data_IF_156933702509
#
_entry.id   IF_156933702509
#
_cell.length_a   1.000
_cell.length_b   1.000
_cell.length_c   1.000
_cell.angle_alpha   90.00
_cell.angle_beta   90.00
_cell.angle_gamma   90.00
#
_symmetry.space_group_name_H-M   'P 1'
#
loop_
_entity.id
_entity.type
_entity.pdbx_description
1 polymer ?
#
# COMPACT_ATOMS: atom_id res chain seq x y z
N UNK A 1 -20.45 -33.50 41.66
CA UNK A 1 -19.93 -33.46 39.64
C UNK A 1 -20.61 -31.96 40.07
N UNK A 2 -19.52 -31.18 39.85
CA UNK A 2 -19.67 -29.96 39.54
C UNK A 2 -19.88 -29.18 38.49
N UNK A 3 -20.89 -28.46 38.47
CA UNK A 3 -21.45 -27.93 37.53
C UNK A 3 -20.89 -26.65 36.58
N UNK A 4 -20.55 -27.38 36.05
CA UNK A 4 -19.11 -26.40 34.93
C UNK A 4 -20.22 -25.34 34.48
N UNK A 5 -20.41 -24.39 34.86
CA UNK A 5 -21.02 -22.96 34.25
C UNK A 5 -19.77 -22.61 33.14
N UNK A 6 -20.25 -22.80 31.93
CA UNK A 6 -19.79 -22.54 30.24
C UNK A 6 -19.81 -20.50 30.58
N UNK A 7 -18.85 -20.52 30.78
CA UNK A 7 -18.41 -18.97 30.38
C UNK A 7 -18.45 -18.39 28.96
N UNK A 8 -19.34 -18.01 28.95
CA UNK A 8 -19.19 -17.18 27.46
C UNK A 8 -18.33 -16.92 27.25
N UNK A 9 -17.60 -17.71 25.29
CA UNK A 9 -16.55 -16.79 24.91
C UNK A 9 -16.29 -15.22 24.71
N UNK A 10 -15.21 -14.76 24.95
CA UNK A 10 -15.15 -13.23 25.36
C UNK A 10 -15.37 -12.92 23.71
N UNK A 11 -16.03 -12.07 23.41
CA UNK A 11 -16.37 -11.63 22.29
C UNK A 11 -15.88 -10.46 22.26
N UNK A 12 -14.81 -10.25 21.47
CA UNK A 12 -14.03 -9.10 21.37
C UNK A 12 -14.62 -7.83 21.16
N UNK A 13 -14.11 -6.88 21.91
CA UNK A 13 -14.75 -5.33 21.91
C UNK A 13 -13.93 -4.75 20.59
N UNK A 14 -15.07 -4.61 19.48
CA UNK A 14 -14.65 -4.03 17.89
C UNK A 14 -14.58 -2.44 18.12
N UNK A 15 -15.98 -2.02 18.66
CA UNK A 15 -15.88 -0.78 18.75
C UNK A 15 -17.48 -0.06 19.44
N UNK A 16 -17.40 1.00 19.31
CA UNK A 16 -18.58 1.94 20.30
C UNK A 16 -18.83 2.93 19.32
N UNK A 17 -20.75 3.20 18.56
CA UNK A 17 -21.31 3.91 18.22
C UNK A 17 -21.92 5.06 19.21
N UNK A 18 -21.57 6.07 19.62
CA UNK A 18 -21.96 7.14 20.52
C UNK A 18 -22.40 8.39 19.75
N UNK A 19 -23.73 9.07 20.72
CA UNK A 19 -24.22 10.34 20.23
C UNK A 19 -23.53 11.61 21.23
N UNK A 20 -23.49 12.33 20.34
CA UNK A 20 -23.50 14.05 21.40
C UNK A 20 -25.01 14.69 21.97
N UNK A 21 -25.28 15.05 22.57
CA UNK A 21 -26.46 15.86 23.23
C UNK A 21 -26.34 16.86 24.28
N UNK A 22 -27.08 18.01 24.23
CA UNK A 22 -26.98 18.94 25.41
C UNK A 22 -27.39 17.75 26.96
N UNK A 23 -27.13 18.07 28.12
CA UNK A 23 -27.52 17.32 29.57
C UNK A 23 -29.08 17.27 29.33
N UNK A 24 -29.22 19.00 28.87
CA UNK A 24 -30.50 19.39 29.18
C UNK A 24 -32.00 19.15 28.09
N UNK A 25 -30.97 18.29 27.50
CA UNK A 25 -31.98 17.88 25.92
C UNK A 25 -31.95 16.29 25.42
N UNK A 26 -32.91 15.55 25.27
CA UNK A 26 -32.40 14.77 24.48
C UNK A 26 -32.23 14.52 23.10
N UNK A 27 -31.96 15.84 22.51
CA UNK A 27 -31.88 16.12 21.14
C UNK A 27 -30.12 15.72 20.76
N UNK A 28 -29.88 14.42 19.87
CA UNK A 28 -28.53 14.43 19.18
C UNK A 28 -28.38 15.01 18.37
N UNK A 29 -27.41 15.78 18.66
CA UNK A 29 -26.44 16.59 17.70
C UNK A 29 -25.19 15.96 16.77
N UNK A 30 -24.58 15.33 17.01
CA UNK A 30 -24.17 14.34 16.66
C UNK A 30 -23.52 13.09 16.87
N UNK A 31 -23.58 12.00 15.91
CA UNK A 31 -23.28 10.71 15.84
C UNK A 31 -21.68 10.19 15.23
N UNK A 32 -20.93 9.23 16.29
CA UNK A 32 -19.95 8.82 15.78
C UNK A 32 -19.49 7.44 16.05
N UNK A 33 -18.69 6.70 15.58
CA UNK A 33 -18.10 5.44 15.58
C UNK A 33 -16.94 6.09 16.50
N UNK A 34 -16.32 4.94 17.59
CA UNK A 34 -14.71 4.74 17.75
C UNK A 34 -14.20 3.00 18.17
N UNK A 35 -13.16 2.81 17.33
CA UNK A 35 -12.90 1.16 18.29
C UNK A 35 -11.99 1.55 19.04
N UNK A 36 -11.90 2.88 19.80
CA UNK A 36 -11.09 3.20 21.05
C UNK A 36 -11.90 3.71 21.95
N UNK A 37 -11.75 3.77 23.08
CA UNK A 37 -12.48 4.37 24.16
C UNK A 37 -13.40 5.54 23.71
N UNK A 38 -14.82 5.53 24.06
CA UNK A 38 -15.60 7.14 23.96
C UNK A 38 -14.73 8.56 24.81
N UNK A 39 -14.53 7.86 25.51
CA UNK A 39 -13.45 9.11 26.56
C UNK A 39 -12.57 9.84 25.78
N UNK A 40 -11.59 8.97 25.05
CA UNK A 40 -10.94 8.98 24.08
C UNK A 40 -10.79 10.01 22.99
N UNK A 41 -11.86 9.31 22.64
CA UNK A 41 -12.72 10.51 21.19
C UNK A 41 -13.23 11.59 21.50
N UNK A 42 -13.90 11.30 22.65
CA UNK A 42 -14.78 12.70 23.09
C UNK A 42 -13.44 13.72 23.64
N UNK A 43 -12.56 13.97 24.33
CA UNK A 43 -11.81 14.65 24.23
C UNK A 43 -10.66 15.11 22.95
N UNK A 44 -10.57 14.40 22.04
CA UNK A 44 -10.30 14.40 20.47
C UNK A 44 -10.90 15.12 20.12
N UNK A 45 -12.31 15.28 20.12
CA UNK A 45 -13.10 16.51 19.54
C UNK A 45 -13.44 17.60 19.97
N UNK A 46 -13.28 17.81 21.30
CA UNK A 46 -12.84 19.20 21.87
C UNK A 46 -11.23 20.06 21.49
N UNK A 47 -10.45 18.64 21.73
CA UNK A 47 -9.33 19.23 21.21
C UNK A 47 -8.94 19.90 20.00
N UNK A 48 -9.77 18.93 18.78
CA UNK A 48 -10.00 19.84 17.42
C UNK A 48 -10.82 20.68 17.00
N UNK A 49 -11.83 21.16 17.92
CA UNK A 49 -12.77 21.98 18.06
C UNK A 49 -11.74 23.63 18.26
N UNK A 50 -11.15 23.31 20.08
CA UNK A 50 -9.85 24.25 20.40
C UNK A 50 -9.16 24.98 19.55
N UNK A 51 -8.36 23.65 18.63
CA UNK A 51 -7.71 23.49 17.68
C UNK A 51 -8.13 25.05 16.25
N UNK A 52 -9.16 24.90 16.26
CA UNK A 52 -9.66 25.84 15.18
C UNK A 52 -10.16 25.36 13.71
N UNK A 53 -10.37 23.63 14.00
CA UNK A 53 -11.26 23.08 12.55
C UNK A 53 -12.79 23.33 12.46
N UNK A 54 -12.93 23.65 10.81
CA UNK A 54 -14.16 24.35 10.58
C UNK A 54 -15.23 23.44 10.28
N UNK A 55 -16.31 23.23 11.39
CA UNK A 55 -17.11 21.77 11.05
C UNK A 55 -18.30 22.54 11.79
N UNK A 56 -19.66 22.49 11.22
CA UNK A 56 -20.87 22.77 11.84
C UNK A 56 -21.29 21.92 13.42
N UNK A 57 -20.31 20.59 13.45
CA UNK A 57 -20.18 20.31 14.63
C UNK A 57 -19.35 20.94 15.43
N UNK A 58 -17.86 21.11 14.91
CA UNK A 58 -17.54 22.10 15.45
C UNK A 58 -17.42 23.28 15.97
N UNK A 59 -18.17 23.86 15.56
CA UNK A 59 -18.75 25.16 15.73
C UNK A 59 -19.77 25.06 16.88
N UNK A 60 -20.87 24.02 17.06
CA UNK A 60 -21.53 23.76 17.99
C UNK A 60 -21.01 23.54 19.02
N UNK A 61 -20.17 22.44 19.05
CA UNK A 61 -18.99 22.01 20.10
C UNK A 61 -18.50 22.93 21.16
N UNK A 62 -17.90 24.37 20.04
CA UNK A 62 -17.47 25.32 20.74
C UNK A 62 -18.30 26.51 21.33
N UNK A 63 -19.58 26.24 21.09
CA UNK A 63 -20.26 26.73 21.98
C UNK A 63 -21.32 26.40 22.75
N UNK A 64 -21.20 25.18 22.94
CA UNK A 64 -21.83 24.11 23.92
C UNK A 64 -20.59 23.99 25.29
N UNK A 65 -20.59 24.58 26.22
CA UNK A 65 -20.01 24.70 27.47
C UNK A 65 -19.46 23.13 27.76
N UNK A 66 -18.21 22.48 27.76
CA UNK A 66 -18.08 21.08 28.03
C UNK A 66 -18.95 20.49 29.12
N UNK A 67 -19.19 21.17 30.08
CA UNK A 67 -19.91 20.81 31.45
C UNK A 67 -21.22 20.32 31.22
N UNK A 68 -21.93 21.30 30.38
CA UNK A 68 -23.34 20.53 29.54
C UNK A 68 -23.57 19.54 28.09
N UNK A 69 -22.55 19.32 27.75
CA UNK A 69 -22.30 18.66 26.88
C UNK A 69 -22.11 16.58 27.64
N UNK A 70 -23.28 15.98 27.33
CA UNK A 70 -23.53 14.59 27.09
C UNK A 70 -23.49 13.65 26.41
N UNK A 71 -22.06 12.64 26.17
CA UNK A 71 -21.70 11.72 24.98
C UNK A 71 -22.14 10.03 26.24
N UNK A 72 -23.36 9.89 25.40
CA UNK A 72 -23.95 8.44 25.07
C UNK A 72 -23.57 7.56 24.67
N UNK A 73 -23.58 6.03 25.19
CA UNK A 73 -22.80 5.07 23.82
C UNK A 73 -24.39 4.17 23.82
N UNK A 74 -24.40 4.87 22.41
CA UNK A 74 -25.39 4.40 21.41
C UNK A 74 -25.63 2.43 21.40
N UNK A 75 -24.63 2.25 21.16
CA UNK A 75 -24.14 0.48 20.78
C UNK A 75 -23.21 0.35 20.54
N UNK A 76 -22.25 -0.73 21.11
CA UNK A 76 -21.50 -1.78 21.30
C UNK A 76 -21.28 -2.73 20.38
N UNK A 77 -20.12 -2.30 19.80
CA UNK A 77 -20.31 -3.76 18.26
C UNK A 77 -19.13 -4.54 18.88
N UNK A 78 -18.60 -5.65 18.83
CA UNK A 78 -18.32 -7.29 19.02
C UNK A 78 -17.74 -7.97 17.38
N UNK A 79 -18.97 -7.68 16.49
CA UNK A 79 -18.78 -8.31 15.17
C UNK A 79 -17.56 -8.37 14.18
N UNK A 80 -17.66 -6.53 13.56
CA UNK A 80 -16.28 -6.54 12.77
C UNK A 80 -16.47 -5.23 12.77
N UNK A 81 -15.31 -4.52 12.20
CA UNK A 81 -15.28 -2.71 12.12
C UNK A 81 -16.05 -2.50 10.77
N UNK A 82 -16.50 -3.08 9.76
CA UNK A 82 -17.47 -2.92 8.92
C UNK A 82 -18.87 -2.69 9.40
N UNK A 83 -19.16 -3.63 10.68
CA UNK A 83 -20.54 -3.77 11.25
C UNK A 83 -20.25 -2.52 12.40
N UNK A 84 -19.36 -2.20 12.54
CA UNK A 84 -19.31 -0.80 13.44
C UNK A 84 -19.61 0.40 12.42
N UNK A 85 -19.29 0.35 11.41
CA UNK A 85 -19.44 1.35 10.27
C UNK A 85 -21.31 1.42 9.82
N UNK A 86 -21.77 0.13 9.78
CA UNK A 86 -23.20 -0.27 9.20
C UNK A 86 -24.06 0.24 10.24
N UNK A 87 -23.92 0.36 11.93
CA UNK A 87 -24.22 0.76 12.92
C UNK A 87 -24.08 1.95 13.01
N UNK A 88 -23.24 2.63 12.91
CA UNK A 88 -23.03 4.00 12.55
C UNK A 88 -24.17 4.91 11.91
N UNK A 89 -24.40 4.38 10.73
CA UNK A 89 -25.28 4.54 9.38
C UNK A 89 -26.24 4.60 9.68
N UNK A 90 -26.82 3.33 10.67
CA UNK A 90 -27.94 2.86 10.95
C UNK A 90 -28.74 4.02 12.32
N UNK A 91 -27.67 4.35 13.06
CA UNK A 91 -28.30 5.23 13.80
C UNK A 91 -28.52 6.82 13.38
N UNK A 92 -27.81 7.19 12.91
CA UNK A 92 -27.53 8.43 12.20
C UNK A 92 -29.21 8.31 11.28
N UNK A 93 -29.17 7.67 10.72
CA UNK A 93 -31.11 7.45 9.93
C UNK A 93 -31.92 7.25 10.79
N UNK A 94 -31.74 6.21 12.17
CA UNK A 94 -32.92 6.20 12.85
C UNK A 94 -32.96 7.40 13.87
N UNK A 95 -31.78 8.48 14.09
CA UNK A 95 -31.73 9.98 14.90
C UNK A 95 -32.85 10.38 14.16
N UNK A 96 -32.27 10.85 12.44
CA UNK A 96 -32.49 11.87 11.85
C UNK A 96 -34.41 11.23 11.61
N UNK A 97 -34.86 10.01 11.51
CA UNK A 97 -35.91 9.95 11.15
C UNK A 97 -36.91 10.27 12.42
N UNK A 98 -36.17 10.41 13.74
CA UNK A 98 -36.93 10.73 15.27
C UNK A 98 -36.77 11.98 15.31
N UNK A 99 -36.65 12.99 14.01
CA UNK A 99 -36.58 14.63 14.31
C UNK A 99 -35.57 14.83 14.83
N UNK A 100 -34.17 14.60 15.08
CA UNK A 100 -32.79 14.77 15.13
C UNK A 100 -32.35 15.69 14.58
N UNK A 101 -32.17 17.03 14.64
CA UNK A 101 -30.73 18.25 13.58
C UNK A 101 -29.55 17.62 13.79
N UNK A 102 -28.91 16.47 13.36
CA UNK A 102 -27.91 16.32 13.36
C UNK A 102 -26.79 16.81 12.54
N UNK A 103 -25.59 17.22 13.34
CA UNK A 103 -24.36 18.21 12.20
C UNK A 103 -23.88 17.23 11.42
N UNK A 104 -23.96 16.14 11.83
CA UNK A 104 -23.06 14.67 10.52
C UNK A 104 -22.75 15.48 9.73
N UNK A 105 -21.67 15.79 9.05
CA UNK A 105 -21.24 16.13 7.43
C UNK A 105 -21.73 15.03 6.88
N UNK A 106 -21.97 14.01 6.60
CA UNK A 106 -21.79 12.52 5.83
C UNK A 106 -22.49 11.62 6.84
N UNK A 107 -23.38 10.54 5.58
CA UNK A 107 -24.18 10.09 5.90
C UNK A 107 -23.58 8.54 7.36
N UNK A 108 -22.18 8.37 7.17
CA UNK A 108 -21.58 7.51 8.21
C UNK A 108 -20.73 6.55 7.51
N UNK A 109 -19.93 6.06 8.08
CA UNK A 109 -19.60 4.42 7.56
C UNK A 109 -18.11 4.48 7.71
N UNK A 110 -17.89 5.34 7.41
CA UNK A 110 -16.07 5.55 8.04
C UNK A 110 -15.06 6.77 7.94
N UNK A 111 -16.09 8.03 8.43
CA UNK A 111 -15.70 9.48 8.30
C UNK A 111 -14.89 10.08 6.84
N UNK A 112 -13.95 10.76 6.37
CA UNK A 112 -13.42 11.42 5.59
C UNK A 112 -12.75 9.96 4.99
N UNK A 113 -12.29 8.68 5.66
CA UNK A 113 -11.86 7.59 4.74
C UNK A 113 -12.55 6.33 3.88
N UNK A 114 -14.19 7.06 4.17
CA UNK A 114 -15.09 6.35 3.77
C UNK A 114 -15.93 7.00 2.42
N UNK A 115 -15.69 8.30 2.01
CA UNK A 115 -15.94 8.87 1.18
C UNK A 115 -15.19 8.60 -0.38
N UNK A 116 -15.91 8.14 -0.70
CA UNK A 116 -15.49 7.54 -2.75
C UNK A 116 -16.09 8.61 -3.21
N UNK A 117 -14.76 9.38 -3.51
CA UNK A 117 -15.01 10.50 -4.63
C UNK A 117 -15.80 10.39 -5.51
N UNK A 118 -16.60 10.77 -6.18
CA UNK A 118 -17.55 10.81 -7.16
C UNK A 118 -16.52 11.26 -8.70
N UNK A 119 -16.77 10.53 -9.73
CA UNK A 119 -15.88 10.75 -10.99
C UNK A 119 -15.72 12.22 -11.23
N UNK A 120 -16.34 12.87 -10.61
CA UNK A 120 -16.24 14.38 -11.33
C UNK A 120 -15.68 15.11 -10.09
N UNK A 121 -15.68 14.66 -9.09
CA UNK A 121 -14.87 15.02 -7.67
C UNK A 121 -13.91 14.58 -8.00
N UNK A 122 -13.20 13.71 -8.82
CA UNK A 122 -12.06 13.25 -9.07
C UNK A 122 -11.66 14.14 -10.32
N UNK A 123 -12.52 14.39 -10.84
CA UNK A 123 -11.84 15.23 -12.47
C UNK A 123 -11.69 16.54 -11.71
N UNK A 124 -12.28 16.73 -10.82
CA UNK A 124 -12.03 18.36 -10.44
C UNK A 124 -10.92 18.63 -9.29
N UNK A 125 -10.40 17.71 -8.52
CA UNK A 125 -9.26 17.33 -7.92
C UNK A 125 -7.98 17.40 -8.40
N UNK A 126 -7.88 16.23 -9.88
CA UNK A 126 -7.05 16.49 -11.09
C UNK A 126 -6.90 17.62 -11.74
N UNK A 127 -8.21 18.30 -11.94
CA UNK A 127 -7.81 20.02 -12.41
C UNK A 127 -7.04 21.03 -11.28
N UNK A 128 -7.28 21.00 -10.23
CA UNK A 128 -6.70 21.50 -9.40
C UNK A 128 -5.34 21.32 -8.70
N UNK A 129 -5.54 19.92 -9.06
CA UNK A 129 -3.70 19.39 -8.96
C UNK A 129 -3.06 19.85 -10.05
N UNK A 130 -3.10 20.03 -11.14
CA UNK A 130 -2.52 19.96 -12.46
C UNK A 130 -1.88 21.64 -12.07
N UNK A 131 -0.37 21.77 -12.62
CA UNK A 131 0.23 23.12 -12.37
C UNK A 131 0.56 23.28 -10.88
N UNK A 132 0.01 22.43 -10.22
CA UNK A 132 0.64 22.55 -8.50
C UNK A 132 2.57 22.11 -8.12
N UNK A 133 3.38 22.63 -7.89
CA UNK A 133 4.81 22.16 -7.72
C UNK A 133 4.93 20.96 -7.12
N UNK A 134 5.68 19.88 -7.58
CA UNK A 134 5.83 18.96 -6.73
C UNK A 134 5.09 17.28 -7.06
N UNK A 135 4.00 17.65 -7.45
CA UNK A 135 3.30 16.41 -7.65
C UNK A 135 3.98 15.49 -8.97
N UNK A 136 3.79 14.14 -8.67
CA UNK A 136 4.13 13.32 -9.69
C UNK A 136 3.53 12.84 -11.15
N UNK A 137 3.71 13.37 -12.15
CA UNK A 137 2.67 13.38 -13.44
C UNK A 137 3.28 12.18 -13.97
N UNK A 138 2.02 11.23 -14.57
CA UNK A 138 2.40 9.71 -15.12
C UNK A 138 1.59 10.33 -16.48
N UNK A 139 2.31 9.19 -17.65
CA UNK A 139 2.31 9.28 -18.74
C UNK A 139 2.13 10.27 -19.44
N UNK A 140 1.52 10.90 -20.55
CA UNK A 140 1.71 11.79 -21.52
C UNK A 140 2.01 13.28 -20.82
N UNK A 141 1.30 13.54 -19.07
CA UNK A 141 1.33 14.47 -18.47
C UNK A 141 2.59 15.11 -17.52
N UNK A 142 3.83 13.88 -17.87
CA UNK A 142 4.81 14.18 -16.79
C UNK A 142 5.89 14.82 -17.83
N UNK A 143 6.75 15.82 -17.70
CA UNK A 143 7.66 16.38 -18.82
C UNK A 143 8.88 15.84 -18.98
N UNK A 144 9.12 14.65 -18.51
CA UNK A 144 9.74 14.35 -18.97
C UNK A 144 9.37 12.41 -19.94
N UNK A 145 8.01 13.00 -20.15
CA UNK A 145 7.08 11.66 -21.10
C UNK A 145 7.98 11.37 -22.58
N UNK A 146 8.32 10.77 -23.17
CA UNK A 146 8.75 10.58 -24.70
C UNK A 146 10.22 10.99 -24.59
N UNK A 147 10.58 11.70 -23.76
CA UNK A 147 11.87 11.61 -23.61
C UNK A 147 13.18 10.85 -23.44
N UNK A 148 13.83 10.68 -24.23
CA UNK A 148 15.27 10.24 -23.67
C UNK A 148 16.05 10.27 -23.47
N UNK A 149 17.42 10.30 -22.61
CA UNK A 149 18.34 10.49 -22.65
C UNK A 149 19.56 10.44 -23.95
N UNK A 150 20.62 11.32 -24.07
CA UNK A 150 21.52 11.05 -25.42
C UNK A 150 22.33 10.23 -25.18
N UNK A 151 22.99 9.12 -25.62
CA UNK A 151 24.02 8.38 -25.52
C UNK A 151 25.29 9.06 -25.09
N UNK A 152 25.76 10.69 -25.15
CA UNK A 152 26.77 11.16 -24.34
C UNK A 152 26.36 11.11 -23.02
N UNK A 153 25.02 11.85 -22.73
CA UNK A 153 24.28 11.43 -21.64
C UNK A 153 24.45 10.70 -20.68
N UNK A 154 23.71 9.74 -20.79
CA UNK A 154 24.29 7.90 -20.58
C UNK A 154 25.54 7.28 -20.36
N UNK A 155 26.79 7.82 -21.08
CA UNK A 155 27.59 7.72 -21.07
C UNK A 155 28.67 8.23 -19.73
N UNK A 156 28.08 9.53 -19.54
CA UNK A 156 28.86 10.52 -18.77
C UNK A 156 28.44 9.98 -17.14
N UNK A 157 26.79 9.43 -17.41
CA UNK A 157 26.32 9.16 -15.66
C UNK A 157 26.60 7.84 -15.70
N UNK A 158 27.18 6.98 -16.35
CA UNK A 158 27.28 5.44 -16.51
C UNK A 158 28.29 5.72 -15.76
N UNK A 159 29.96 7.00 -16.33
CA UNK A 159 31.09 7.05 -15.56
C UNK A 159 31.30 7.42 -14.37
N UNK A 160 30.14 8.47 -14.30
CA UNK A 160 29.82 8.88 -12.87
C UNK A 160 29.78 8.03 -11.44
N UNK A 161 28.95 6.99 -12.07
CA UNK A 161 28.19 6.03 -11.05
C UNK A 161 29.28 4.87 -11.26
N UNK A 162 29.80 4.71 -12.35
CA UNK A 162 31.07 3.64 -12.04
C UNK A 162 31.68 3.42 -10.82
N UNK A 163 31.77 2.50 -9.74
CA UNK A 163 32.50 2.62 -8.79
C UNK A 163 31.60 3.29 -7.44
N UNK A 164 30.40 3.84 -7.82
CA UNK A 164 29.71 4.45 -6.53
C UNK A 164 29.79 3.62 -5.51
N UNK A 165 28.53 2.55 -5.91
CA UNK A 165 27.87 1.73 -4.92
C UNK A 165 28.25 0.21 -5.26
N UNK A 166 29.62 0.06 -5.34
CA UNK A 166 30.45 -1.07 -5.19
C UNK A 166 31.11 -1.04 -4.06
N UNK A 167 31.89 -2.58 -3.87
CA UNK A 167 32.47 -3.04 -2.64
C UNK A 167 31.76 -2.47 -1.30
N UNK A 168 32.12 -2.13 -0.24
CA UNK A 168 31.87 -1.66 1.15
C UNK A 168 30.74 -0.36 1.10
N UNK A 169 30.57 0.23 -0.04
CA UNK A 169 30.22 1.40 -0.45
C UNK A 169 28.54 0.92 -0.62
N UNK A 170 28.49 -0.42 -1.33
CA UNK A 170 26.87 -1.04 -1.35
C UNK A 170 26.70 -0.80 -0.03
N UNK A 171 25.41 -0.66 0.18
CA UNK A 171 24.25 -0.69 1.52
C UNK A 171 24.18 -2.13 2.16
N UNK A 172 24.23 -2.97 0.90
CA UNK A 172 24.15 -4.22 0.34
C UNK A 172 25.15 -5.58 0.82
N UNK A 173 26.35 -5.11 0.55
CA UNK A 173 27.86 -5.54 0.77
C UNK A 173 27.95 -5.89 1.91
N UNK A 174 28.05 -7.07 2.12
CA UNK A 174 29.01 -8.08 3.45
C UNK A 174 27.43 -8.51 3.98
N UNK A 175 26.44 -7.80 3.87
CA UNK A 175 25.28 -8.60 4.01
C UNK A 175 24.94 -9.85 3.48
N UNK A 176 25.44 -10.91 3.66
CA UNK A 176 24.81 -11.96 3.00
C UNK A 176 24.87 -13.09 4.13
N UNK A 177 24.22 -14.05 3.80
CA UNK A 177 23.36 -15.34 4.91
C UNK A 177 23.08 -14.65 6.09
N UNK A 178 23.03 -14.99 7.10
CA UNK A 178 22.35 -14.55 8.62
C UNK A 178 22.33 -13.15 8.87
N UNK A 179 23.42 -12.27 8.30
CA UNK A 179 23.59 -10.68 8.48
C UNK A 179 22.71 -10.18 7.80
N UNK A 180 22.00 -10.88 6.75
CA UNK A 180 21.00 -9.78 5.71
C UNK A 180 19.68 -9.97 6.57
N UNK A 181 19.26 -8.84 6.72
CA UNK A 181 17.85 -8.77 7.19
C UNK A 181 16.60 -9.65 6.91
N UNK A 182 16.72 -9.57 5.71
CA UNK A 182 15.85 -10.63 5.29
C UNK A 182 16.14 -12.30 5.43
N UNK A 183 17.43 -12.33 6.16
CA UNK A 183 17.99 -13.92 6.31
C UNK A 183 16.75 -14.74 7.43
N UNK A 184 16.60 -15.99 7.20
CA UNK A 184 15.87 -17.03 7.63
C UNK A 184 14.06 -16.61 7.33
N UNK A 185 14.09 -15.36 6.73
CA UNK A 185 12.24 -14.93 6.00
C UNK A 185 12.06 -16.27 5.37
N UNK A 186 11.08 -16.64 5.73
CA UNK A 186 10.54 -17.85 4.96
C UNK A 186 9.11 -17.08 5.07
N UNK A 187 8.28 -17.27 3.66
CA UNK A 187 7.02 -16.89 3.23
C UNK A 187 6.36 -18.58 4.02
N UNK A 188 4.94 -18.27 4.72
CA UNK A 188 4.46 -19.17 5.29
C UNK A 188 3.75 -19.93 4.07
N UNK A 189 3.69 -21.24 4.26
CA UNK A 189 2.93 -21.56 3.28
C UNK A 189 1.76 -21.75 2.66
N UNK A 190 0.83 -20.82 3.59
CA UNK A 190 -0.32 -20.07 3.20
C UNK A 190 -0.25 -19.27 2.14
N UNK A 191 0.86 -17.85 2.85
CA UNK A 191 1.23 -16.80 2.15
C UNK A 191 1.88 -17.17 0.73
N UNK A 192 2.37 -18.22 0.49
CA UNK A 192 2.87 -18.79 -0.59
C UNK A 192 1.68 -19.58 -1.33
N UNK A 193 0.98 -20.05 -0.99
CA UNK A 193 -0.70 -20.29 -1.69
C UNK A 193 -1.22 -19.40 -2.28
N UNK A 194 -1.71 -18.25 -1.25
CA UNK A 194 -2.42 -17.07 -1.84
C UNK A 194 -1.77 -15.88 -2.87
N UNK A 195 -0.38 -16.24 -2.82
CA UNK A 195 0.59 -15.54 -4.08
C UNK A 195 0.56 -16.49 -5.34
N UNK A 196 0.23 -17.67 -4.99
CA UNK A 196 0.35 -18.41 -6.60
C UNK A 196 -1.37 -18.70 -6.56
N UNK A 197 -2.25 -18.66 -6.55
CA UNK A 197 -3.46 -18.52 -6.59
C UNK A 197 -3.87 -16.90 -6.89
N UNK A 198 -3.21 -15.95 -6.23
CA UNK A 198 -3.39 -14.91 -7.12
C UNK A 198 -2.36 -14.86 -8.68
N UNK A 199 -1.89 -15.46 -8.67
CA UNK A 199 -0.92 -15.00 -9.93
C UNK A 199 -1.24 -16.21 -11.18
N UNK A 200 -2.28 -17.46 -10.30
CA UNK A 200 -2.84 -18.52 -11.55
C UNK A 200 -3.92 -17.71 -12.89
N UNK A 201 -3.89 -18.25 -13.61
CA UNK A 201 -5.00 -17.88 -14.70
C UNK A 201 -4.70 -16.18 -14.93
N UNK A 202 -6.31 -15.45 -15.29
CA UNK A 202 -5.81 -14.35 -15.34
C UNK A 202 -5.39 -13.32 -14.18
N UNK A 203 -4.90 -13.69 -13.77
CA UNK A 203 -4.33 -13.00 -12.48
C UNK A 203 -2.96 -12.96 -12.84
N UNK A 204 -2.27 -13.70 -13.62
CA UNK A 204 -0.97 -13.56 -14.13
C UNK A 204 -0.74 -12.30 -14.98
N UNK A 205 -0.24 -11.28 -15.16
CA UNK A 205 0.11 -10.40 -16.11
C UNK A 205 0.38 -10.75 -17.68
N UNK A 206 0.82 -11.99 -17.64
CA UNK A 206 1.43 -12.68 -18.68
C UNK A 206 0.53 -14.01 -19.35
N UNK A 207 -1.07 -14.03 -18.22
CA UNK A 207 -1.67 -15.32 -18.86
C UNK A 207 -1.89 -15.42 -20.50
N UNK A 208 -2.03 -16.02 -21.12
CA UNK A 208 -2.44 -16.14 -22.42
C UNK A 208 -1.96 -15.61 -23.32
N UNK A 209 -0.64 -14.67 -23.11
CA UNK A 209 0.72 -14.04 -23.63
C UNK A 209 1.77 -14.76 -23.97
N UNK A 210 2.13 -15.03 -25.36
CA UNK A 210 3.56 -15.83 -25.70
C UNK A 210 4.62 -14.62 -25.87
N UNK A 211 5.48 -14.05 -25.73
CA UNK A 211 6.65 -13.20 -26.10
C UNK A 211 6.91 -13.95 -27.69
N UNK A 212 6.68 -12.76 -28.45
CA UNK A 212 7.99 -13.26 -30.14
C UNK A 212 8.65 -14.02 -30.06
N UNK A 213 8.78 -14.27 -31.43
CA UNK A 213 10.55 -15.25 -31.47
C UNK A 213 11.56 -14.71 -30.83
N UNK A 214 11.59 -13.50 -31.48
CA UNK A 214 12.67 -12.23 -31.35
C UNK A 214 12.91 -11.71 -29.59
N UNK A 215 11.92 -11.52 -29.15
CA UNK A 215 11.44 -11.25 -27.31
C UNK A 215 12.62 -12.53 -26.82
N UNK A 216 12.03 -14.13 -27.33
CA UNK A 216 12.57 -15.01 -26.89
C UNK A 216 13.90 -15.45 -26.65
N UNK A 217 14.64 -15.20 -28.01
CA UNK A 217 15.90 -15.04 -28.41
C UNK A 217 17.06 -14.17 -27.59
N UNK A 218 16.13 -12.89 -27.72
CA UNK A 218 16.60 -11.92 -26.76
C UNK A 218 16.92 -12.51 -25.37
N UNK A 219 15.74 -12.97 -24.81
CA UNK A 219 15.97 -13.72 -23.71
C UNK A 219 16.72 -14.64 -23.27
N UNK A 220 16.98 -15.83 -24.49
CA UNK A 220 17.65 -16.82 -24.35
C UNK A 220 19.36 -16.58 -24.56
N UNK A 221 19.91 -15.22 -25.34
CA UNK A 221 21.04 -14.72 -25.06
C UNK A 221 21.52 -14.13 -23.81
N UNK A 222 20.27 -13.63 -22.72
CA UNK A 222 20.69 -13.08 -21.88
C UNK A 222 20.73 -14.10 -20.72
N UNK A 223 20.02 -14.94 -21.00
CA UNK A 223 20.28 -15.84 -19.79
C UNK A 223 21.11 -17.10 -20.62
N UNK A 224 21.94 -17.28 -21.41
CA UNK A 224 23.48 -17.41 -21.40
C UNK A 224 23.97 -17.14 -21.25
N UNK A 225 24.30 -15.80 -21.22
CA UNK A 225 25.37 -14.85 -20.79
C UNK A 225 25.55 -14.44 -19.21
N UNK A 226 24.61 -15.20 -18.37
CA UNK A 226 24.25 -15.29 -16.98
C UNK A 226 24.63 -16.65 -16.92
N UNK A 227 24.38 -17.90 -16.91
CA UNK A 227 24.18 -18.99 -16.27
C UNK A 227 25.70 -19.51 -17.18
N UNK A 228 25.62 -19.36 -18.13
CA UNK A 228 27.45 -19.88 -18.72
C UNK A 228 28.32 -19.07 -18.92
N UNK A 229 28.30 -17.83 -19.49
CA UNK A 229 29.61 -17.28 -19.63
C UNK A 229 30.16 -16.34 -18.45
N UNK A 230 29.35 -15.56 -17.43
CA UNK A 230 29.15 -15.40 -16.33
C UNK A 230 29.47 -16.17 -15.11
N UNK A 231 29.56 -17.64 -15.47
CA UNK A 231 29.61 -18.38 -14.39
C UNK A 231 30.97 -19.37 -15.05
N UNK A 232 31.48 -19.18 -16.03
CA UNK A 232 32.30 -20.25 -16.78
C UNK A 232 31.91 -21.40 -17.21
N UNK A 233 30.42 -21.90 -17.42
CA UNK A 233 30.02 -23.14 -17.42
C UNK A 233 29.42 -23.03 -18.93
N UNK A 234 29.90 -24.45 -19.37
CA UNK A 234 29.51 -24.48 -20.78
C UNK A 234 29.11 -25.60 -20.96
N UNK A 235 28.11 -25.72 -21.28
CA UNK A 235 27.18 -26.99 -21.78
C UNK A 235 27.07 -27.18 -23.28
N UNK A 236 27.16 -28.36 -23.38
CA UNK A 236 27.31 -28.68 -24.99
C UNK A 236 25.80 -28.25 -25.35
N UNK A 237 24.84 -28.68 -25.06
CA UNK A 237 23.25 -28.85 -25.21
C UNK A 237 22.84 -27.24 -25.79
N UNK A 238 23.84 -26.22 -25.29
CA UNK A 238 23.43 -24.91 -25.73
C UNK A 238 23.59 -24.63 -26.57
N UNK A 239 22.69 -23.79 -27.69
CA UNK A 239 23.19 -23.61 -28.61
C UNK A 239 23.71 -22.47 -28.81
N UNK A 240 24.09 -21.77 -28.34
CA UNK A 240 25.01 -19.98 -27.69
C UNK A 240 26.31 -20.63 -27.35
N UNK A 241 26.54 -21.45 -26.20
CA UNK A 241 27.81 -22.78 -25.87
C UNK A 241 28.55 -22.98 -27.42
N UNK A 242 27.79 -23.49 -27.83
CA UNK A 242 28.37 -24.35 -29.09
C UNK A 242 29.01 -23.29 -30.37
N UNK A 243 28.24 -21.86 -30.33
CA UNK A 243 28.02 -21.18 -31.65
C UNK A 243 29.57 -20.32 -30.63
N UNK A 244 29.69 -19.83 -29.77
CA UNK A 244 30.88 -19.35 -28.68
C UNK A 244 32.16 -20.17 -28.89
N UNK A 245 32.00 -21.47 -28.89
CA UNK A 245 32.89 -22.32 -28.95
C UNK A 245 33.66 -21.89 -30.50
N UNK A 246 32.87 -22.23 -31.57
CA UNK A 246 32.99 -22.52 -32.61
C UNK A 246 33.86 -20.94 -33.45
N UNK A 247 33.66 -20.21 -32.74
CA UNK A 247 33.91 -18.63 -32.79
C UNK A 247 35.21 -18.41 -32.27
N UNK A 248 35.98 -18.91 -31.63
CA UNK A 248 37.05 -18.74 -30.75
C UNK A 248 37.93 -19.61 -31.48
N UNK A 249 38.74 -19.04 -32.43
CA UNK A 249 40.11 -19.76 -33.12
C UNK A 249 41.28 -20.19 -31.93
N UNK A 250 41.20 -21.28 -32.23
CA UNK A 250 42.49 -22.26 -31.66
C UNK A 250 43.71 -21.04 -31.90
N UNK A 251 44.30 -20.59 -30.52
CA UNK A 251 45.50 -20.24 -30.76
C UNK A 251 46.57 -21.10 -31.78
N UNK A 252 47.35 -20.67 -32.96
CA UNK A 252 48.48 -21.01 -33.66
C UNK A 252 49.44 -22.17 -32.41
N UNK A 253 49.58 -23.10 -32.39
CA UNK A 253 50.78 -23.63 -32.14
C UNK A 253 51.91 -23.29 -32.66
N UNK A 254 52.90 -22.24 -31.81
CA UNK A 254 53.66 -21.64 -32.18
C UNK A 254 55.15 -22.57 -31.68
N UNK A 255 55.59 -22.71 -32.93
CA UNK A 255 57.07 -23.57 -32.50
C UNK A 255 57.86 -22.46 -31.92
N UNK A 256 58.42 -23.64 -30.30
CA UNK A 256 59.46 -22.96 -29.83
C UNK A 256 60.64 -22.96 -30.47
N UNK A 257 61.47 -21.72 -31.05
CA UNK A 257 62.57 -21.45 -31.31
C UNK A 257 63.80 -20.52 -30.28
N UNK A 258 64.11 -21.70 -29.53
CA UNK A 258 65.71 -20.98 -28.66
C UNK A 258 65.98 -22.29 -27.90
N UNK A 259 66.38 -23.38 -28.51
CA UNK A 259 67.47 -23.90 -27.75
C UNK A 259 69.22 -23.42 -28.23
#
# INVERSE_FOLDING_TARGET
>A
MDDVLERPAYVGFIGVVYGFRLETSGEFRYVGMTSTSIRRRTQQHFKNAAAGRKTAFYDWLRKASEQHVYVESLEVVTSSLDDLARSEVAWIERLKAGGHRLLNLAEGGKGPNGYVWTGEQRKAAAIRATGRPGLHRFGPDSPMFGKHHSEEQKARWSEIRKGSITGEKNPNYGKFGQDHPGYGHTMSAESKAALAEQRRGAGNPNFGKSPSAETREKVSISLHRFHHTNKGVVKPECRHCVDDAAQSPTPPTGENPNG
#
